data_IF_292149641729
#
_entry.id   IF_292149641729
#
_cell.length_a   1.000
_cell.length_b   1.000
_cell.length_c   1.000
_cell.angle_alpha   90.00
_cell.angle_beta   90.00
_cell.angle_gamma   90.00
#
_symmetry.space_group_name_H-M   'P 1'
#
loop_
_entity.id
_entity.type
_entity.pdbx_description
1 polymer ?
#
# COMPACT_ATOMS: atom_id res chain seq x y z
N UNK A 1 -15.32 17.51 -75.56
CA UNK A 1 -15.69 15.63 -75.30
C UNK A 1 -14.20 15.71 -75.25
N UNK A 2 -14.20 14.90 -73.83
CA UNK A 2 -15.03 14.80 -72.41
C UNK A 2 -13.70 14.20 -71.89
N UNK A 3 -14.38 14.31 -70.15
CA UNK A 3 -13.17 13.88 -69.41
C UNK A 3 -14.18 13.26 -68.57
N UNK A 4 -13.59 11.99 -68.17
CA UNK A 4 -14.26 10.58 -67.38
C UNK A 4 -14.20 11.27 -65.81
N UNK A 5 -15.80 11.36 -65.86
CA UNK A 5 -16.18 11.24 -64.56
C UNK A 5 -16.41 10.06 -63.99
N UNK A 6 -15.42 9.43 -63.20
CA UNK A 6 -16.07 8.27 -62.11
C UNK A 6 -15.63 8.43 -60.86
N UNK A 7 -16.62 8.64 -60.21
CA UNK A 7 -16.80 8.83 -58.46
C UNK A 7 -16.60 7.36 -57.96
N UNK A 8 -16.11 7.29 -56.54
CA UNK A 8 -16.05 6.28 -55.94
C UNK A 8 -16.07 6.84 -54.59
N UNK A 9 -17.57 6.85 -53.98
CA UNK A 9 -17.58 6.97 -52.39
C UNK A 9 -17.54 5.69 -51.65
N UNK A 10 -18.08 5.39 -50.46
CA UNK A 10 -17.97 4.44 -49.57
C UNK A 10 -16.11 3.74 -49.10
N UNK A 11 -16.07 3.44 -47.55
CA UNK A 11 -16.25 3.83 -46.27
C UNK A 11 -15.40 3.85 -45.43
N UNK A 12 -15.71 5.22 -44.68
CA UNK A 12 -14.85 4.89 -43.24
C UNK A 12 -15.35 4.62 -42.48
N UNK A 13 -14.67 2.98 -42.16
CA UNK A 13 -15.44 2.33 -40.96
C UNK A 13 -14.69 2.82 -39.76
N UNK A 14 -15.83 3.32 -39.11
CA UNK A 14 -16.16 3.05 -37.75
C UNK A 14 -16.10 2.14 -36.79
N UNK A 15 -14.76 1.77 -36.24
CA UNK A 15 -14.57 1.06 -35.32
C UNK A 15 -14.04 1.47 -34.06
N UNK A 16 -15.85 1.46 -33.50
CA UNK A 16 -15.35 1.20 -31.90
C UNK A 16 -14.82 1.82 -30.54
N UNK A 17 -15.87 3.06 -30.89
CA UNK A 17 -16.00 3.72 -29.74
C UNK A 17 -16.34 2.88 -28.38
N UNK A 18 -15.54 2.44 -27.25
CA UNK A 18 -16.14 1.43 -26.16
C UNK A 18 -16.85 2.44 -25.53
N UNK A 19 -17.81 1.77 -24.87
CA UNK A 19 -18.79 2.74 -23.90
C UNK A 19 -18.25 3.16 -23.16
N UNK A 20 -17.02 3.62 -22.88
CA UNK A 20 -16.28 4.17 -21.88
C UNK A 20 -17.75 5.06 -20.89
N UNK A 21 -17.90 4.53 -19.68
CA UNK A 21 -19.31 4.92 -19.09
C UNK A 21 -18.45 6.38 -18.75
N UNK A 22 -19.43 7.12 -19.18
CA UNK A 22 -19.16 8.64 -18.86
C UNK A 22 -19.92 8.99 -17.44
N UNK A 23 -18.40 8.82 -16.68
CA UNK A 23 -18.45 9.36 -15.27
C UNK A 23 -16.98 10.12 -15.13
N UNK A 24 -17.26 10.79 -16.72
CA UNK A 24 -15.60 11.61 -16.03
C UNK A 24 -15.98 12.59 -15.41
N UNK A 25 -15.78 12.98 -14.14
CA UNK A 25 -16.06 13.92 -13.14
C UNK A 25 -15.37 15.26 -13.56
N UNK A 26 -15.25 15.59 -14.73
CA UNK A 26 -14.53 16.58 -15.00
C UNK A 26 -12.91 17.25 -14.94
N UNK A 27 -12.16 16.11 -13.97
CA UNK A 27 -10.72 16.07 -14.19
C UNK A 27 -9.59 16.05 -15.21
N UNK A 28 -9.33 16.96 -15.90
CA UNK A 28 -8.64 17.33 -16.99
C UNK A 28 -7.29 16.69 -16.80
N UNK A 29 -6.74 15.27 -17.52
CA UNK A 29 -5.19 14.66 -17.27
C UNK A 29 -4.27 15.99 -17.69
N UNK A 30 -3.30 15.82 -16.82
CA UNK A 30 -2.30 16.79 -17.37
C UNK A 30 -1.79 15.97 -18.26
N UNK A 31 -1.00 17.10 -19.65
CA UNK A 31 -0.32 16.68 -20.39
C UNK A 31 1.18 15.94 -20.46
N UNK A 32 1.60 16.15 -18.99
CA UNK A 32 3.00 15.81 -18.57
C UNK A 32 3.05 16.03 -17.25
N UNK A 33 4.40 14.73 -16.67
CA UNK A 33 4.17 14.53 -15.33
C UNK A 33 4.78 15.55 -14.25
N UNK A 34 4.85 15.80 -12.98
CA UNK A 34 6.06 16.32 -12.04
C UNK A 34 7.26 17.18 -12.94
N UNK A 35 8.25 16.37 -13.85
CA UNK A 35 9.05 16.55 -14.54
C UNK A 35 8.83 17.41 -16.21
N UNK A 36 7.54 17.45 -16.51
CA UNK A 36 7.49 17.56 -18.46
C UNK A 36 7.70 16.21 -18.91
N UNK A 37 7.71 15.22 -18.67
CA UNK A 37 7.80 13.84 -19.10
C UNK A 37 6.00 12.88 -19.29
N UNK A 38 5.96 12.30 -19.89
CA UNK A 38 4.79 11.21 -20.53
C UNK A 38 5.08 10.59 -18.69
N UNK A 39 3.51 10.47 -18.14
CA UNK A 39 3.58 9.30 -16.95
C UNK A 39 3.88 8.03 -17.45
N UNK A 40 4.22 7.96 -16.47
CA UNK A 40 5.36 5.85 -16.48
C UNK A 40 6.00 5.62 -17.51
N UNK A 41 7.08 6.69 -18.07
CA UNK A 41 7.49 6.43 -18.70
C UNK A 41 9.12 5.78 -18.29
N UNK A 42 9.14 4.95 -18.39
CA UNK A 42 10.30 3.72 -17.77
C UNK A 42 11.62 3.57 -18.89
N UNK A 43 11.00 3.98 -20.42
CA UNK A 43 11.90 4.01 -21.40
C UNK A 43 12.71 5.50 -21.74
N UNK A 44 11.98 6.59 -21.03
CA UNK A 44 12.46 7.60 -21.51
C UNK A 44 14.04 7.92 -20.24
N UNK A 45 14.72 8.79 -20.98
CA UNK A 45 16.01 9.36 -20.75
C UNK A 45 15.99 10.05 -19.60
N UNK A 46 16.06 9.72 -18.36
CA UNK A 46 15.97 10.50 -17.25
C UNK A 46 16.85 10.33 -16.00
N UNK A 47 17.35 11.34 -14.77
CA UNK A 47 18.31 10.83 -13.82
C UNK A 47 17.78 9.66 -13.11
N UNK A 48 16.41 9.43 -13.41
CA UNK A 48 15.49 8.70 -12.36
C UNK A 48 15.88 7.52 -13.02
N UNK A 49 15.85 7.32 -14.19
CA UNK A 49 15.33 6.03 -15.04
C UNK A 49 16.38 4.70 -14.67
N UNK A 50 17.45 5.38 -14.28
CA UNK A 50 18.54 4.01 -13.86
C UNK A 50 18.25 3.80 -12.94
N UNK A 51 18.15 4.60 -11.77
CA UNK A 51 17.71 4.20 -10.50
C UNK A 51 15.94 3.24 -10.21
N UNK A 52 15.21 3.84 -10.83
CA UNK A 52 14.10 2.93 -11.02
C UNK A 52 14.26 1.57 -11.83
N UNK A 53 15.13 0.99 -12.85
CA UNK A 53 15.02 0.12 -13.64
C UNK A 53 16.05 -0.83 -12.53
N UNK A 54 17.29 -0.54 -11.86
CA UNK A 54 17.73 -0.79 -10.67
C UNK A 54 16.70 -1.73 -9.25
N UNK A 55 16.28 -0.90 -9.03
CA UNK A 55 15.12 -0.87 -7.80
C UNK A 55 14.10 -2.01 -8.49
N UNK A 56 13.25 -2.02 -9.89
CA UNK A 56 12.74 -3.21 -10.24
C UNK A 56 13.53 -4.40 -10.62
N UNK A 57 14.48 -4.27 -10.74
CA UNK A 57 15.62 -5.51 -10.92
C UNK A 57 15.49 -6.26 -9.63
N UNK A 58 15.58 -5.39 -8.91
CA UNK A 58 15.98 -6.62 -6.86
C UNK A 58 14.72 -6.61 -7.04
N UNK A 59 13.77 -6.29 -6.60
CA UNK A 59 12.06 -6.16 -6.28
C UNK A 59 11.81 -7.67 -7.38
N UNK A 60 12.21 -7.53 -8.18
CA UNK A 60 11.48 -9.01 -9.22
C UNK A 60 12.36 -10.12 -9.07
N UNK A 61 13.63 -10.03 -8.82
CA UNK A 61 14.29 -10.83 -8.16
C UNK A 61 14.54 -11.73 -6.97
N UNK A 62 13.39 -10.55 -6.07
CA UNK A 62 13.63 -11.20 -4.29
C UNK A 62 11.55 -11.35 -3.85
N UNK A 63 11.24 -10.87 -5.02
CA UNK A 63 10.01 -11.21 -4.58
C UNK A 63 9.66 -12.63 -4.89
N UNK A 64 9.71 -13.27 -4.36
CA UNK A 64 9.73 -15.24 -4.20
C UNK A 64 8.15 -15.17 -3.26
N UNK A 65 7.64 -16.24 -3.36
CA UNK A 65 5.92 -16.74 -2.48
C UNK A 65 6.98 -17.32 -1.46
N UNK A 66 7.86 -17.92 -1.16
CA UNK A 66 8.31 -17.69 0.14
C UNK A 66 8.92 -16.59 0.79
N UNK A 67 9.39 -15.74 0.02
CA UNK A 67 9.41 -14.55 0.70
C UNK A 67 7.75 -13.37 1.50
N UNK A 68 7.22 -13.66 0.51
CA UNK A 68 5.81 -12.84 0.60
C UNK A 68 5.13 -13.49 2.13
N UNK A 69 5.22 -15.23 1.96
CA UNK A 69 4.83 -15.38 2.88
C UNK A 69 5.35 -15.40 4.66
N UNK A 70 6.30 -15.11 4.43
CA UNK A 70 7.13 -14.49 5.26
C UNK A 70 6.82 -13.48 5.81
N UNK A 71 6.46 -12.86 4.80
CA UNK A 71 6.74 -10.89 5.12
C UNK A 71 4.77 -11.05 5.65
N UNK A 72 4.07 -11.58 5.03
CA UNK A 72 2.64 -11.69 5.53
C UNK A 72 2.46 -12.36 6.89
N UNK A 73 3.13 -13.40 7.11
CA UNK A 73 3.24 -13.84 8.52
C UNK A 73 3.59 -13.01 9.64
N UNK A 74 4.94 -12.34 8.98
CA UNK A 74 5.42 -11.43 10.38
C UNK A 74 4.48 -10.16 10.55
N UNK A 75 4.44 -9.08 9.45
CA UNK A 75 3.68 -7.97 9.69
C UNK A 75 1.91 -8.44 9.27
N UNK A 76 1.55 -8.86 9.15
CA UNK A 76 -0.46 -9.39 9.76
C UNK A 76 -0.34 -9.43 10.85
N UNK A 77 0.65 -9.66 11.95
CA UNK A 77 0.56 -9.68 13.09
C UNK A 77 -0.21 -8.16 13.86
N UNK A 78 0.30 -7.27 13.22
CA UNK A 78 0.03 -6.03 13.01
C UNK A 78 0.82 -5.38 14.88
N UNK A 79 2.35 -5.58 14.82
CA UNK A 79 2.57 -5.45 16.23
C UNK A 79 3.90 -4.69 16.71
N UNK A 80 3.89 -3.37 15.54
CA UNK A 80 4.78 -2.24 15.40
C UNK A 80 4.72 -1.68 16.09
N UNK A 81 3.38 -0.78 15.85
CA UNK A 81 3.40 0.34 16.55
C UNK A 81 1.83 0.41 16.67
N UNK A 82 1.71 1.59 17.67
CA UNK A 82 -0.14 1.83 17.84
C UNK A 82 0.24 3.71 17.39
N UNK A 83 -0.92 4.35 16.21
CA UNK A 83 -0.77 5.65 15.89
C UNK A 83 -2.31 5.90 15.22
N UNK A 84 -2.91 7.27 15.19
CA UNK A 84 -3.54 7.40 13.72
C UNK A 84 -3.29 7.34 12.49
N UNK A 85 -4.30 7.27 11.78
CA UNK A 85 -4.10 7.59 10.83
C UNK A 85 -3.16 9.03 10.22
N UNK A 86 -3.70 10.30 11.06
CA UNK A 86 -2.96 11.31 10.41
C UNK A 86 -1.85 11.48 11.08
N UNK A 87 -1.34 10.60 12.01
CA UNK A 87 -0.06 10.59 12.77
C UNK A 87 1.14 9.92 11.57
N UNK A 88 0.36 8.55 11.09
CA UNK A 88 0.82 8.23 10.14
C UNK A 88 1.32 8.72 8.78
N UNK A 89 0.62 9.95 8.04
CA UNK A 89 1.01 10.61 7.68
C UNK A 89 1.72 11.47 7.50
N UNK A 90 1.90 12.40 8.72
CA UNK A 90 2.66 12.74 9.49
C UNK A 90 4.01 12.55 9.07
N UNK A 91 4.14 10.97 9.56
CA UNK A 91 5.86 10.37 9.40
C UNK A 91 5.97 10.00 8.35
N UNK A 92 5.01 9.67 7.12
CA UNK A 92 5.66 9.98 5.66
C UNK A 92 6.51 10.77 4.99
N UNK A 93 6.05 12.38 5.71
CA UNK A 93 6.71 13.42 5.34
C UNK A 93 8.25 13.27 4.52
N UNK A 94 8.87 12.31 5.40
CA UNK A 94 10.65 12.54 5.22
C UNK A 94 10.82 11.42 4.31
N UNK A 95 10.02 10.55 3.80
CA UNK A 95 9.39 9.37 2.90
C UNK A 95 9.89 9.48 1.69
N UNK A 96 10.97 9.25 0.80
CA UNK A 96 10.74 9.31 -1.00
C UNK A 96 10.49 8.12 -1.42
N UNK A 97 9.80 8.25 -2.52
CA UNK A 97 9.84 6.84 -2.90
C UNK A 97 10.27 6.61 -4.30
N UNK A 98 11.50 5.87 -4.56
CA UNK A 98 11.93 5.74 -5.27
C UNK A 98 11.99 4.74 -6.40
N UNK A 99 10.57 4.30 -6.47
CA UNK A 99 10.30 3.08 -7.81
C UNK A 99 9.44 4.41 -8.77
N UNK A 100 8.78 5.46 -8.20
CA UNK A 100 8.08 6.64 -8.60
C UNK A 100 9.18 7.65 -9.49
N UNK A 101 8.69 7.04 -11.04
CA UNK A 101 8.98 8.20 -12.23
C UNK A 101 8.73 9.94 -12.32
N UNK A 102 7.58 9.83 -11.63
CA UNK A 102 6.60 10.97 -11.71
C UNK A 102 6.34 12.03 -10.65
N UNK A 103 7.13 11.69 -9.07
CA UNK A 103 6.87 13.17 -8.23
C UNK A 103 8.12 12.36 -7.44
N UNK A 104 8.50 14.15 -6.54
CA UNK A 104 9.49 13.57 -5.53
C UNK A 104 9.29 14.36 -4.12
N UNK A 105 8.03 15.12 -4.25
CA UNK A 105 7.47 15.52 -3.48
C UNK A 105 7.19 14.71 -1.87
N UNK A 106 6.98 15.10 -0.56
CA UNK A 106 6.47 14.82 0.36
C UNK A 106 5.30 14.07 0.19
N UNK A 107 5.74 12.81 0.79
CA UNK A 107 4.18 11.65 0.41
C UNK A 107 2.89 12.45 1.15
N UNK A 108 2.96 12.88 2.36
CA UNK A 108 1.44 13.36 2.42
C UNK A 108 0.91 14.45 1.41
N UNK A 109 1.60 15.31 0.37
CA UNK A 109 1.00 16.13 -0.68
C UNK A 109 0.67 14.86 -1.57
N UNK A 110 0.92 13.95 -1.98
CA UNK A 110 0.66 13.00 -2.74
C UNK A 110 -0.70 12.22 -2.48
N UNK A 111 -0.64 12.01 -1.21
CA UNK A 111 -2.07 11.44 -0.14
C UNK A 111 -3.40 12.52 -0.51
N UNK A 112 -2.82 14.16 0.08
CA UNK A 112 -3.78 15.19 -0.20
C UNK A 112 -4.02 15.36 -1.81
N UNK A 113 -3.44 15.38 -2.26
CA UNK A 113 -4.11 15.49 -3.92
C UNK A 113 -4.64 14.71 -4.45
N UNK A 114 -4.24 13.55 -4.16
CA UNK A 114 -5.38 12.22 -5.04
C UNK A 114 -6.79 12.39 -4.15
N UNK A 115 -7.04 12.59 -3.15
CA UNK A 115 -7.97 12.82 -2.07
C UNK A 115 -8.64 13.97 -2.59
N UNK A 116 -7.79 15.21 -2.56
CA UNK A 116 -8.80 16.26 -2.72
C UNK A 116 -9.51 16.49 -4.44
N UNK A 117 -8.85 15.94 -5.28
CA UNK A 117 -9.12 15.62 -7.10
C UNK A 117 -10.46 14.92 -7.00
N UNK A 118 -10.25 13.50 -6.08
CA UNK A 118 -11.12 13.18 -5.94
C UNK A 118 -12.33 13.58 -5.37
N UNK A 119 -12.51 14.36 -4.23
CA UNK A 119 -13.62 14.78 -3.37
C UNK A 119 -14.09 16.16 -4.48
N UNK A 120 -13.59 16.30 -5.24
CA UNK A 120 -13.67 17.53 -6.40
C UNK A 120 -15.09 16.68 -7.19
N UNK A 121 -14.69 15.69 -7.79
CA UNK A 121 -14.82 15.16 -8.91
C UNK A 121 -16.23 14.10 -8.19
N UNK A 122 -15.99 13.78 -7.51
CA UNK A 122 -16.96 12.73 -6.26
C UNK A 122 -17.29 13.27 -5.39
N UNK A 123 -18.27 14.53 -5.17
CA UNK A 123 -18.69 15.25 -3.24
C UNK A 123 -19.05 14.13 -2.48
N UNK A 124 -19.73 12.94 -3.14
CA UNK A 124 -20.68 12.21 -2.49
C UNK A 124 -20.20 10.94 -1.99
N UNK A 125 -19.29 10.93 -2.04
CA UNK A 125 -18.11 9.59 -2.53
C UNK A 125 -16.82 9.09 -1.32
N UNK A 126 -17.65 10.14 0.22
CA UNK A 126 -16.52 10.23 1.29
C UNK A 126 -15.70 8.95 2.02
N UNK A 127 -16.29 8.11 1.65
CA UNK A 127 -15.26 6.68 1.96
C UNK A 127 -14.07 6.67 0.34
N UNK A 128 -14.25 7.00 -0.50
CA UNK A 128 -13.28 6.91 -1.54
C UNK A 128 -12.30 8.19 -1.03
N UNK A 129 -12.75 9.23 -0.88
CA UNK A 129 -11.73 10.52 -0.24
C UNK A 129 -11.23 9.56 0.66
N UNK A 130 -11.19 9.21 1.41
CA UNK A 130 -10.40 8.71 3.02
C UNK A 130 -10.01 7.12 2.33
N UNK A 131 -10.15 6.88 1.41
CA UNK A 131 -9.16 5.24 0.88
C UNK A 131 -8.65 5.98 -0.23
N UNK A 132 -8.33 7.57 -0.83
CA UNK A 132 -6.99 8.24 -1.27
C UNK A 132 -6.22 8.39 -0.19
N UNK A 133 -6.67 8.87 1.10
CA UNK A 133 -5.78 9.48 2.12
C UNK A 133 -4.85 8.80 2.50
N UNK A 134 -5.59 6.95 2.62
CA UNK A 134 -5.09 6.21 3.26
C UNK A 134 -3.91 4.95 1.77
N UNK A 135 -4.10 5.34 0.49
CA UNK A 135 -4.17 3.71 0.11
C UNK A 135 -2.33 3.61 -0.20
N UNK A 136 -1.61 4.54 0.45
CA UNK A 136 0.34 4.49 0.37
C UNK A 136 0.82 4.46 1.95
N UNK A 137 -0.28 4.61 2.37
CA UNK A 137 0.34 4.63 4.41
C UNK A 137 1.01 3.14 4.39
N UNK A 138 0.58 2.41 3.43
CA UNK A 138 1.84 1.25 4.44
C UNK A 138 3.31 1.42 3.81
N UNK A 139 3.45 2.52 3.01
CA UNK A 139 5.07 3.08 3.01
C UNK A 139 5.84 2.55 4.14
N UNK A 140 5.17 3.34 5.55
CA UNK A 140 5.88 2.64 6.49
C UNK A 140 6.63 2.19 7.34
N UNK A 141 6.13 0.66 6.30
CA UNK A 141 7.04 -0.30 6.23
C UNK A 141 8.91 -0.15 6.17
N UNK A 142 9.23 1.21 5.32
CA UNK A 142 10.11 1.61 5.05
C UNK A 142 10.82 2.56 6.64
N UNK A 143 10.38 2.72 7.30
CA UNK A 143 10.41 3.71 8.35
C UNK A 143 10.94 2.75 9.15
N UNK A 144 11.93 2.72 10.45
CA UNK A 144 12.32 2.43 11.39
C UNK A 144 11.83 1.65 12.44
N UNK A 145 10.68 2.66 12.59
CA UNK A 145 9.31 2.04 13.71
C UNK A 145 8.94 1.07 13.42
N UNK A 146 8.84 0.06 11.92
CA UNK A 146 7.87 -0.61 11.02
C UNK A 146 9.49 -2.29 10.34
N UNK A 147 10.52 -1.84 10.35
CA UNK A 147 11.26 -2.65 10.46
C UNK A 147 12.65 -2.30 9.44
N UNK A 148 12.11 -1.00 8.72
CA UNK A 148 12.98 -0.54 7.99
C UNK A 148 13.46 -1.61 6.60
N UNK A 149 12.17 -2.12 6.00
CA UNK A 149 12.40 -2.80 5.06
C UNK A 149 13.10 -1.59 3.68
N UNK A 150 13.69 -2.47 3.00
CA UNK A 150 14.23 -1.92 1.78
C UNK A 150 13.78 -1.66 0.75
N UNK A 151 13.17 -0.41 -0.07
CA UNK A 151 12.24 0.02 -0.63
C UNK A 151 11.55 -1.02 -1.47
N UNK A 152 12.02 -1.62 -2.48
CA UNK A 152 11.76 -2.75 -3.06
C UNK A 152 10.89 -3.91 -2.77
N UNK A 153 10.95 -4.10 -1.27
CA UNK A 153 9.85 -4.43 -0.47
C UNK A 153 9.02 -4.08 -0.03
N UNK A 154 8.92 -2.76 -0.34
CA UNK A 154 7.55 -1.85 0.38
C UNK A 154 6.48 -0.91 -0.95
N UNK A 155 7.56 -0.47 -1.88
CA UNK A 155 6.72 0.41 -3.08
C UNK A 155 7.12 -0.30 -4.23
N UNK A 156 6.36 0.19 -5.54
CA UNK A 156 6.45 -0.44 -7.03
C UNK A 156 5.09 -1.39 -7.06
N UNK A 157 5.14 -1.40 -8.48
CA UNK A 157 3.73 -2.07 -9.03
C UNK A 157 4.06 -3.76 -8.65
N UNK A 158 3.08 -3.71 -8.37
CA UNK A 158 2.85 -5.44 -7.79
C UNK A 158 2.06 -6.77 -8.65
N UNK A 159 2.63 -7.41 -8.19
CA UNK A 159 2.30 -8.61 -9.51
C UNK A 159 2.36 -10.06 -8.67
N UNK A 160 1.26 -10.87 -8.71
CA UNK A 160 0.79 -12.20 -7.85
C UNK A 160 2.29 -13.04 -8.25
N UNK A 161 2.65 -13.68 -6.86
CA UNK A 161 4.00 -14.75 -6.53
C UNK A 161 3.02 -16.10 -7.07
N UNK A 162 4.10 -17.55 -7.00
CA UNK A 162 3.47 -18.51 -6.87
C UNK A 162 2.68 -18.75 -8.36
N UNK A 163 2.54 -17.91 -9.08
CA UNK A 163 2.44 -18.18 -10.62
C UNK A 163 3.50 -17.99 -11.80
N UNK A 164 3.29 -18.32 -12.99
CA UNK A 164 4.09 -17.93 -14.04
C UNK A 164 3.86 -16.07 -13.87
N UNK A 165 5.40 -15.39 -14.01
CA UNK A 165 5.23 -13.76 -14.64
C UNK A 165 4.99 -13.77 -15.55
N UNK A 166 3.56 -12.88 -16.18
CA UNK A 166 3.16 -12.07 -17.21
C UNK A 166 3.75 -11.24 -17.72
N UNK A 167 4.61 -10.97 -19.08
CA UNK A 167 5.19 -9.84 -19.77
C UNK A 167 4.65 -8.56 -19.64
N UNK A 168 3.50 -8.38 -19.58
CA UNK A 168 3.13 -6.88 -19.00
C UNK A 168 3.43 -6.36 -17.30
N UNK A 169 4.32 -6.96 -17.19
CA UNK A 169 4.98 -6.42 -15.55
C UNK A 169 6.31 -5.84 -16.06
N UNK A 170 6.40 -4.40 -15.83
CA UNK A 170 7.42 -3.50 -16.16
C UNK A 170 8.73 -4.59 -15.78
N UNK A 171 10.07 -4.07 -16.84
CA UNK A 171 11.23 -5.09 -16.57
C UNK A 171 11.20 -6.38 -16.43
N UNK A 172 9.82 -7.20 -17.04
CA UNK A 172 10.01 -8.53 -16.95
C UNK A 172 11.11 -8.81 -17.38
N UNK A 173 11.92 -8.97 -18.29
CA UNK A 173 13.08 -9.52 -18.67
C UNK A 173 14.08 -9.85 -17.21
N UNK A 174 13.66 -9.15 -15.87
CA UNK A 174 14.56 -9.44 -14.84
C UNK A 174 14.01 -10.57 -13.44
N UNK A 175 12.92 -11.27 -14.31
CA UNK A 175 12.37 -12.12 -14.01
C UNK A 175 13.25 -13.65 -14.06
N UNK A 176 13.58 -13.60 -14.93
CA UNK A 176 14.92 -14.57 -15.06
C UNK A 176 15.69 -15.22 -14.02
N UNK A 177 15.89 -14.29 -13.22
CA UNK A 177 17.30 -14.42 -12.47
C UNK A 177 16.15 -14.56 -11.19
N UNK A 178 14.68 -14.63 -11.32
CA UNK A 178 14.36 -14.82 -9.79
C UNK A 178 13.92 -16.79 -9.79
N UNK A 179 13.99 -17.17 -8.46
CA UNK A 179 14.40 -18.48 -8.20
C UNK A 179 12.76 -19.34 -8.95
N UNK A 180 11.94 -18.38 -8.43
CA UNK A 180 10.08 -19.09 -8.82
C UNK A 180 9.76 -18.99 -10.40
N UNK A 181 10.73 -18.02 -11.25
CA UNK A 181 10.52 -18.56 -12.76
C UNK A 181 10.49 -19.33 -13.23
N UNK A 182 11.37 -20.70 -13.04
CA UNK A 182 12.14 -21.51 -12.96
C UNK A 182 11.33 -22.75 -12.21
N UNK A 183 10.85 -22.46 -11.06
CA UNK A 183 10.27 -23.38 -10.62
C UNK A 183 8.94 -24.29 -10.73
N UNK A 184 8.78 -25.80 -11.28
CA UNK A 184 8.24 -26.25 -11.36
C UNK A 184 6.82 -25.85 -10.94
N UNK A 185 6.63 -25.71 -9.60
CA UNK A 185 5.45 -25.61 -8.80
C UNK A 185 4.91 -24.04 -8.96
N UNK A 186 5.29 -23.20 -9.54
CA UNK A 186 5.09 -21.54 -9.89
C UNK A 186 5.15 -21.17 -11.22
N UNK A 187 5.79 -22.10 -12.12
CA UNK A 187 6.31 -21.39 -13.52
C UNK A 187 5.13 -21.67 -14.49
N UNK A 188 3.92 -22.08 -14.21
CA UNK A 188 2.68 -22.28 -15.09
C UNK A 188 1.71 -21.38 -14.89
N UNK A 189 1.10 -21.33 -15.57
CA UNK A 189 -0.10 -19.83 -15.72
C UNK A 189 -1.15 -20.13 -14.66
N UNK A 190 -1.57 -20.99 -13.51
CA UNK A 190 -1.99 -21.20 -12.46
C UNK A 190 -1.31 -21.16 -11.11
N UNK A 191 0.08 -21.88 -12.04
CA UNK A 191 1.24 -22.37 -10.30
C UNK A 191 0.18 -23.28 -9.16
N UNK A 192 -0.08 -22.22 -8.45
CA UNK A 192 -0.33 -22.74 -6.97
C UNK A 192 -1.82 -22.33 -6.46
N UNK A 193 -2.49 -21.60 -7.90
CA UNK A 193 -3.72 -21.07 -8.12
C UNK A 193 -4.89 -22.07 -8.40
N UNK A 194 -5.77 -21.30 -8.51
CA UNK A 194 -6.63 -22.14 -9.16
C UNK A 194 -8.00 -21.08 -10.34
N UNK A 195 -8.50 -21.52 -11.60
CA UNK A 195 -9.40 -20.24 -11.93
C UNK A 195 -10.11 -19.91 -11.31
N UNK A 196 -10.91 -18.36 -11.26
CA UNK A 196 -11.31 -17.43 -11.02
C UNK A 196 -11.70 -18.06 -8.96
N UNK A 197 -10.29 -17.84 -8.65
CA UNK A 197 -9.91 -18.27 -6.99
C UNK A 197 -10.20 -16.95 -6.13
N UNK A 198 -10.47 -15.52 -6.70
CA UNK A 198 -10.47 -14.44 -6.39
C UNK A 198 -9.09 -14.16 -6.08
N UNK A 199 -8.71 -12.70 -6.26
CA UNK A 199 -7.56 -12.03 -5.98
C UNK A 199 -7.55 -12.27 -4.35
N UNK A 200 -8.45 -12.02 -3.38
CA UNK A 200 -8.09 -12.45 -1.80
C UNK A 200 -7.32 -13.64 -1.90
N UNK A 201 -7.61 -14.85 -2.48
CA UNK A 201 -6.61 -15.84 -2.49
C UNK A 201 -5.61 -16.11 -3.46
N UNK A 202 -5.30 -14.75 -3.91
CA UNK A 202 -3.54 -14.70 -4.48
C UNK A 202 -2.89 -14.22 -3.89
N UNK A 203 -1.70 -14.71 -3.32
CA UNK A 203 -0.36 -13.93 -2.76
C UNK A 203 0.19 -12.87 -4.12
N UNK A 204 0.02 -11.72 -3.23
CA UNK A 204 1.03 -10.49 -4.39
C UNK A 204 2.16 -10.20 -3.87
N UNK A 205 3.16 -9.96 -4.54
CA UNK A 205 4.63 -9.23 -4.14
C UNK A 205 4.23 -8.32 -3.12
N UNK A 206 5.10 -8.37 -2.12
CA UNK A 206 4.70 -7.80 -0.79
C UNK A 206 5.37 -6.35 -0.94
N UNK A 207 4.34 -5.47 -0.57
CA UNK A 207 4.64 -3.98 -0.29
C UNK A 207 3.39 -3.44 0.29
N UNK A 208 3.53 -1.67 0.09
CA UNK A 208 2.65 -0.96 1.03
C UNK A 208 1.44 -1.55 1.13
N UNK A 209 0.61 -2.39 -0.74
CA UNK A 209 -0.98 -2.21 -0.60
C UNK A 209 -1.53 -3.61 0.32
N UNK A 210 -0.66 -4.41 0.02
CA UNK A 210 -0.70 -5.70 1.14
C UNK A 210 -1.09 -5.18 2.36
N UNK A 211 0.43 -4.46 2.68
CA UNK A 211 0.19 -4.07 4.30
C UNK A 211 -0.84 -3.42 4.81
N UNK A 212 -1.46 -2.18 3.91
CA UNK A 212 -2.47 -1.13 4.43
C UNK A 212 -3.86 -2.21 4.56
N UNK A 213 -3.59 -2.79 3.11
CA UNK A 213 -5.38 -3.74 3.40
C UNK A 213 -5.43 -4.63 5.21
N UNK A 214 -4.05 -5.36 5.03
CA UNK A 214 -3.89 -6.25 6.35
C UNK A 214 -4.81 -5.17 7.64
N UNK A 215 -3.90 -3.70 7.62
CA UNK A 215 -3.76 -2.88 8.52
C UNK A 215 -5.48 -2.63 8.82
N UNK A 216 -6.31 -2.38 7.60
CA UNK A 216 -7.52 -1.93 7.35
C UNK A 216 -8.34 -2.70 7.87
N UNK A 217 -8.31 -3.77 6.93
CA UNK A 217 -8.80 -5.12 7.82
C UNK A 217 -8.63 -5.79 9.08
N UNK A 218 -7.91 -6.10 9.80
CA UNK A 218 -7.80 -6.44 11.01
C UNK A 218 -8.50 -5.19 12.12
N UNK A 219 -7.96 -3.81 11.70
CA UNK A 219 -8.47 -2.76 12.68
C UNK A 219 -10.19 -2.88 11.96
N UNK A 220 -10.56 -3.71 11.76
CA UNK A 220 -12.22 -3.49 11.27
C UNK A 220 -12.65 -2.74 10.80
N UNK A 221 -11.98 -1.50 10.11
CA UNK A 221 -12.45 -0.33 9.23
C UNK A 221 -13.96 -0.40 8.56
N UNK A 222 -14.60 0.75 8.33
CA UNK A 222 -15.78 0.68 8.32
C UNK A 222 -15.83 0.71 6.61
N UNK A 223 -14.73 0.85 5.84
CA UNK A 223 -14.49 1.06 4.53
C UNK A 223 -15.08 0.36 3.39
N UNK A 224 -16.08 0.05 2.51
CA UNK A 224 -16.84 -0.80 1.79
C UNK A 224 -15.57 -1.69 0.75
N UNK A 225 -16.45 -3.02 0.51
CA UNK A 225 -15.01 -3.91 -0.14
C UNK A 225 -14.49 -2.89 -1.62
N UNK A 226 -15.24 -1.97 -2.03
CA UNK A 226 -14.26 -1.46 -3.24
C UNK A 226 -13.38 -0.59 -2.19
N UNK A 227 -13.12 -0.20 -1.26
CA UNK A 227 -12.22 1.14 -0.61
C UNK A 227 -11.09 0.08 -0.41
N UNK A 228 -11.14 -1.03 0.30
CA UNK A 228 -9.82 -2.20 0.72
C UNK A 228 -9.77 -2.89 -1.00
N UNK A 229 -10.63 -3.12 -1.98
CA UNK A 229 -10.17 -3.79 -2.85
C UNK A 229 -8.98 -2.52 -3.75
N UNK A 230 -9.63 -0.93 -3.80
CA UNK A 230 -8.43 -0.37 -4.13
C UNK A 230 -7.08 -0.33 -3.33
N UNK A 231 -6.90 0.10 -2.31
CA UNK A 231 -6.30 -0.37 -0.93
C UNK A 231 -5.09 -1.48 -1.41
N UNK A 232 -5.83 -2.52 -1.92
CA UNK A 232 -4.82 -3.67 -2.04
C UNK A 232 -4.33 -3.86 -3.51
N UNK A 233 -4.87 -3.23 -4.10
CA UNK A 233 -4.59 -3.76 -5.65
C UNK A 233 -4.17 -2.16 -6.77
N UNK A 234 -4.49 -1.35 -6.19
CA UNK A 234 -3.86 0.19 -6.50
C UNK A 234 -2.35 0.35 -7.26
N UNK A 235 -1.61 -1.05 -6.96
CA UNK A 235 -0.23 -0.67 -7.76
C UNK A 235 -0.40 -2.06 -8.81
N UNK A 236 -1.71 -3.38 -8.95
CA UNK A 236 -1.22 -3.89 -9.73
C UNK A 236 -1.69 -3.58 -11.35
N UNK A 237 -0.82 -2.98 -11.69
CA UNK A 237 -0.66 -2.62 -13.15
C UNK A 237 -0.60 -3.61 -14.45
N UNK A 238 -0.15 -4.53 -14.16
CA UNK A 238 -0.68 -6.06 -14.72
C UNK A 238 -2.08 -6.13 -15.38
N UNK A 239 -2.37 -5.65 -14.36
CA UNK A 239 -4.50 -6.11 -13.77
C UNK A 239 -4.61 -5.22 -14.93
N UNK A 240 -4.90 -3.89 -14.15
CA UNK A 240 -6.03 -2.85 -14.19
C UNK A 240 -5.13 -1.97 -15.44
N UNK A 241 -4.28 -1.65 -15.74
CA UNK A 241 -3.84 -1.59 -17.16
C UNK A 241 -3.48 -2.26 -18.55
N UNK A 242 -3.05 -3.37 -18.12
CA UNK A 242 -2.53 -4.35 -19.37
C UNK A 242 -3.43 -5.28 -19.52
N UNK A 243 -4.66 -5.75 -18.51
CA UNK A 243 -5.83 -6.63 -18.40
C UNK A 243 -5.27 -8.04 -17.97
N UNK A 244 -4.04 -8.24 -17.55
CA UNK A 244 -3.44 -9.56 -17.93
C UNK A 244 -4.06 -10.01 -16.16
N UNK A 245 -3.89 -11.21 -15.85
CA UNK A 245 -4.60 -12.08 -14.70
C UNK A 245 -6.31 -12.07 -13.94
N UNK A 246 -6.88 -11.81 -15.21
CA UNK A 246 -8.18 -11.83 -15.20
C UNK A 246 -8.72 -13.07 -14.90
N UNK A 247 -8.31 -14.36 -15.14
CA UNK A 247 -8.71 -15.81 -15.12
C UNK A 247 -8.20 -15.81 -13.76
N UNK A 248 -7.63 -15.26 -12.83
CA UNK A 248 -7.63 -15.22 -11.05
C UNK A 248 -9.08 -14.39 -10.41
N UNK A 249 -9.50 -13.58 -11.09
CA UNK A 249 -10.36 -12.66 -10.60
C UNK A 249 -11.70 -13.81 -10.62
N UNK A 250 -12.79 -13.32 -9.48
CA UNK A 250 -14.06 -13.74 -9.38
C UNK A 250 -14.89 -12.39 -9.83
N UNK A 251 -16.27 -12.47 -9.06
CA UNK A 251 -17.24 -11.99 -9.68
C UNK A 251 -16.84 -10.30 -9.38
N UNK A 252 -16.68 -10.31 -7.86
CA UNK A 252 -16.82 -9.42 -6.67
C UNK A 252 -15.70 -9.15 -7.42
N UNK A 253 -14.21 -9.43 -7.64
CA UNK A 253 -13.54 -8.57 -8.06
C UNK A 253 -13.15 -7.58 -9.36
N UNK A 254 -14.21 -8.81 -10.45
CA UNK A 254 -14.66 -7.65 -11.64
C UNK A 254 -15.62 -6.59 -11.43
N UNK A 255 -16.94 -6.67 -10.57
CA UNK A 255 -17.58 -5.31 -9.51
C UNK A 255 -16.32 -4.23 -9.40
N UNK A 256 -15.43 -4.42 -8.50
CA UNK A 256 -14.86 -3.46 -8.00
C UNK A 256 -13.51 -3.23 -8.84
N UNK A 257 -13.31 -3.58 -10.11
CA UNK A 257 -12.29 -3.18 -10.91
C UNK A 257 -12.71 -1.56 -11.46
N UNK A 258 -13.77 -1.49 -11.48
CA UNK A 258 -14.37 -0.13 -11.92
C UNK A 258 -13.80 0.73 -10.85
N UNK A 259 -14.18 0.97 -9.44
CA UNK A 259 -13.76 1.49 -8.65
C UNK A 259 -12.16 2.06 -8.84
N UNK A 260 -11.34 0.84 -8.95
CA UNK A 260 -9.87 0.98 -8.84
C UNK A 260 -9.70 1.63 -10.17
N UNK A 261 -9.72 1.07 -11.20
CA UNK A 261 -9.63 2.48 -12.22
C UNK A 261 -9.91 3.64 -11.81
N UNK A 262 -11.35 4.18 -11.69
CA UNK A 262 -11.40 5.54 -11.24
C UNK A 262 -10.78 6.00 -10.31
N UNK A 263 -10.25 5.53 -9.03
CA UNK A 263 -8.82 5.66 -8.00
C UNK A 263 -7.74 6.19 -9.12
N UNK A 264 -7.31 5.03 -9.91
CA UNK A 264 -6.07 4.97 -10.58
C UNK A 264 -5.74 6.02 -11.23
N UNK A 265 -6.89 6.82 -11.92
CA UNK A 265 -7.01 7.93 -12.35
C UNK A 265 -5.93 9.50 -11.46
N UNK A 266 -6.76 9.42 -10.76
CA UNK A 266 -6.67 10.18 -9.78
C UNK A 266 -5.10 10.16 -9.12
N UNK A 267 -5.06 8.55 -8.42
CA UNK A 267 -3.46 8.65 -8.14
C UNK A 267 -2.01 8.87 -8.76
N UNK A 268 -2.19 8.62 -10.38
CA UNK A 268 -1.37 8.71 -11.33
C UNK A 268 -1.74 10.43 -12.06
N UNK A 269 -2.35 10.67 -11.83
CA UNK A 269 -2.51 12.49 -12.82
C UNK A 269 -2.70 13.23 -11.36
N UNK A 270 -3.45 13.23 -11.00
CA UNK A 270 -3.20 14.31 -9.58
C UNK A 270 -2.08 15.17 -9.03
N UNK A 271 -0.77 13.65 -9.28
CA UNK A 271 0.64 14.33 -8.88
C UNK A 271 1.52 15.87 -9.56
N UNK A 272 1.47 16.66 -8.60
CA UNK A 272 1.58 18.24 -9.30
C UNK A 272 2.71 18.80 -7.82
N UNK A 273 2.97 19.62 -8.32
CA UNK A 273 4.28 20.67 -8.04
C UNK A 273 3.48 21.61 -7.40
N UNK A 274 2.15 21.52 -7.80
CA UNK A 274 0.85 22.50 -6.53
C UNK A 274 0.65 21.76 -5.16
N UNK A 275 1.35 22.39 -4.02
CA UNK A 275 1.18 21.61 -2.37
C UNK A 275 -0.29 21.84 -2.47
N UNK A 276 -1.19 21.31 -1.08
CA UNK A 276 -2.27 21.44 -0.35
C UNK A 276 -1.90 22.33 0.03
N UNK A 277 -2.85 22.47 1.29
CA UNK A 277 -2.80 23.72 2.40
C UNK A 277 -3.92 22.51 3.68
N UNK A 278 -2.48 21.81 4.20
CA UNK A 278 -2.73 20.80 4.91
C UNK A 278 -3.86 21.58 5.96
N UNK A 279 -3.47 22.69 6.66
CA UNK A 279 -3.90 22.85 7.93
C UNK A 279 -5.61 23.35 7.52
N UNK A 280 -6.17 23.79 6.40
CA UNK A 280 -7.45 23.81 5.50
C UNK A 280 -8.36 22.67 5.79
N UNK A 281 -7.35 21.15 4.80
CA UNK A 281 -8.07 20.40 4.95
C UNK A 281 -7.92 19.66 5.53
N UNK A 282 -6.69 19.63 6.80
CA UNK A 282 -6.72 18.49 8.06
C UNK A 282 -8.36 18.62 8.79
N UNK A 283 -8.83 19.18 8.90
CA UNK A 283 -10.34 19.42 10.38
C UNK A 283 -11.50 18.19 9.52
N UNK A 284 -11.44 18.00 8.13
CA UNK A 284 -12.33 17.60 6.79
C UNK A 284 -11.76 16.17 6.89
N UNK A 285 -10.31 15.78 6.53
CA UNK A 285 -9.95 14.42 6.71
C UNK A 285 -10.30 13.65 8.15
N UNK A 286 -10.00 14.74 9.31
CA UNK A 286 -9.91 14.20 10.51
C UNK A 286 -11.22 13.60 10.98
N UNK A 287 -12.46 14.25 10.48
CA UNK A 287 -13.65 13.81 10.33
C UNK A 287 -14.37 12.73 9.81
N UNK A 288 -13.33 12.77 8.57
CA UNK A 288 -13.36 11.05 7.63
C UNK A 288 -12.94 9.53 8.57
N UNK A 289 -11.48 10.07 9.42
CA UNK A 289 -10.60 9.01 9.84
C UNK A 289 -11.71 9.00 11.15
N UNK A 290 -12.36 9.75 11.95
CA UNK A 290 -12.96 9.60 12.88
C UNK A 290 -14.24 8.55 12.79
N UNK A 291 -15.27 9.34 11.38
CA UNK A 291 -16.40 8.74 11.20
C UNK A 291 -15.96 6.47 10.89
N UNK A 292 -14.70 6.60 10.08
CA UNK A 292 -14.53 5.43 10.10
C UNK A 292 -13.60 4.00 11.49
N UNK A 293 -13.43 4.63 11.85
CA UNK A 293 -12.64 4.53 12.81
C UNK A 293 -13.49 3.59 14.26
N UNK A 294 -13.70 2.74 14.42
CA UNK A 294 -15.14 2.03 14.98
C UNK A 294 -15.62 2.66 16.30
N UNK A 295 -16.54 2.68 16.99
CA UNK A 295 -17.63 3.03 17.57
C UNK A 295 -16.54 2.56 19.41
N UNK A 296 -16.43 3.12 19.71
CA UNK A 296 -16.11 3.76 21.05
C UNK A 296 -15.68 2.63 21.69
N UNK A 297 -14.73 2.29 22.38
CA UNK A 297 -13.90 2.01 23.26
C UNK A 297 -14.22 3.31 24.59
N UNK A 298 -15.45 3.22 24.95
CA UNK A 298 -15.43 4.07 26.21
C UNK A 298 -14.50 3.39 27.95
N UNK A 299 -13.53 4.15 27.98
CA UNK A 299 -13.12 4.00 29.13
C UNK A 299 -14.15 3.88 30.51
N UNK A 300 -13.43 3.62 31.78
CA UNK A 300 -14.39 4.12 32.74
C UNK A 300 -14.25 5.18 33.21
N UNK A 301 -13.97 6.13 32.76
CA UNK A 301 -13.46 7.45 33.26
C UNK A 301 -14.41 8.62 31.92
N UNK A 302 -14.90 8.11 30.67
CA UNK A 302 -15.63 8.57 29.83
C UNK A 302 -14.53 9.83 28.91
N UNK A 303 -13.87 9.37 28.78
CA UNK A 303 -12.42 10.12 28.04
C UNK A 303 -12.52 9.69 26.86
N UNK A 304 -13.03 10.08 25.80
CA UNK A 304 -13.06 9.68 24.42
C UNK A 304 -11.44 9.39 23.77
N UNK A 305 -11.52 8.17 23.92
CA UNK A 305 -10.23 7.60 23.23
C UNK A 305 -9.89 7.52 21.99
N UNK A 306 -9.28 8.18 21.78
CA UNK A 306 -8.23 8.77 20.29
C UNK A 306 -8.00 7.58 19.35
N UNK A 307 -8.35 8.10 18.15
CA UNK A 307 -8.89 7.34 16.95
C UNK A 307 -7.57 6.36 16.93
N UNK A 308 -6.92 5.54 17.16
CA UNK A 308 -5.57 5.07 17.14
C UNK A 308 -5.93 3.84 16.09
N UNK A 309 -5.40 3.37 14.85
CA UNK A 309 -5.54 2.07 14.49
C UNK A 309 -4.58 1.17 15.27
N UNK A 310 -5.03 0.41 15.50
CA UNK A 310 -4.03 -0.82 16.20
C UNK A 310 -2.96 -0.91 15.05
N UNK A 311 -1.89 -0.57 13.94
CA UNK A 311 -0.83 -1.44 14.15
C UNK A 311 -0.10 -1.77 15.28
N UNK A 312 -0.90 -2.07 16.58
CA UNK A 312 -0.87 -3.18 17.24
C UNK A 312 -1.95 -2.30 18.35
N UNK A 313 -1.84 -3.77 19.20
CA UNK A 313 -2.50 -4.39 20.19
C UNK A 313 -1.98 -4.52 21.79
N UNK A 314 -1.56 -3.82 22.52
CA UNK A 314 -1.27 -4.09 23.86
C UNK A 314 -2.43 -4.80 24.44
N UNK A 315 -2.57 -5.45 24.46
CA UNK A 315 -3.61 -6.25 26.06
C UNK A 315 -3.43 -7.50 25.64
N UNK A 316 -2.64 -8.17 26.11
CA UNK A 316 -2.69 -9.58 26.71
C UNK A 316 -1.42 -10.14 27.36
N UNK A 317 -1.03 -9.36 28.64
CA UNK A 317 0.12 -9.50 29.27
C UNK A 317 -0.68 -9.30 31.05
N UNK A 318 -1.97 -9.13 31.09
CA UNK A 318 -2.52 -9.64 32.37
C UNK A 318 -3.52 -9.98 33.07
N UNK A 319 -4.03 -10.95 31.95
CA UNK A 319 -4.69 -12.17 32.57
C UNK A 319 -4.50 -13.55 32.76
N UNK A 320 -3.77 -14.23 32.72
CA UNK A 320 -3.38 -15.96 32.76
C UNK A 320 -2.62 -15.75 33.75
N UNK A 321 -3.42 -15.54 34.83
CA UNK A 321 -2.46 -16.27 36.18
C UNK A 321 -3.82 -16.80 37.36
N UNK A 322 -4.52 -17.44 35.98
CA UNK A 322 -5.82 -17.95 36.85
C UNK A 322 -5.88 -19.41 36.21
N UNK A 323 -5.03 -20.65 36.20
CA UNK A 323 -5.39 -21.81 35.90
C UNK A 323 -4.31 -22.35 36.14
N UNK A 324 -4.43 -23.83 37.02
CA UNK A 324 -3.60 -24.63 37.54
C UNK A 324 -2.76 -25.49 36.91
N UNK A 325 -1.36 -25.16 37.61
CA UNK A 325 -0.35 -26.57 36.68
C UNK A 325 0.52 -26.43 37.44
N UNK A 326 1.49 -27.87 37.48
CA UNK A 326 1.87 -27.97 38.73
C UNK A 326 3.65 -27.69 38.93
N UNK A 327 3.47 -27.20 40.57
CA UNK A 327 4.98 -26.62 40.95
C UNK A 327 6.37 -27.29 40.76
N UNK A 328 6.79 -27.43 39.77
CA UNK A 328 7.84 -28.06 39.91
C UNK A 328 9.50 -26.78 40.77
N UNK A 329 9.97 -26.64 41.80
CA UNK A 329 10.11 -26.13 42.22
C UNK A 329 12.01 -25.29 41.70
N UNK A 330 12.06 -26.42 40.53
CA UNK A 330 13.34 -25.93 40.17
C UNK A 330 12.99 -24.66 39.00
N UNK A 331 11.96 -24.80 38.71
CA UNK A 331 11.76 -23.34 37.20
C UNK A 331 11.32 -22.21 38.00
N UNK A 332 10.30 -22.08 39.48
CA UNK A 332 10.53 -20.81 40.32
C UNK A 332 11.93 -20.17 40.40
N UNK A 333 12.82 -21.17 40.75
CA UNK A 333 14.34 -20.65 41.04
C UNK A 333 14.88 -19.80 40.05
N UNK A 334 14.76 -20.66 38.83
CA UNK A 334 15.53 -20.27 37.42
C UNK A 334 14.31 -18.67 36.72
N UNK A 335 13.30 -19.02 36.82
CA UNK A 335 12.22 -17.82 36.74
C UNK A 335 13.02 -16.91 37.88
N UNK A 336 12.60 -16.39 38.83
CA UNK A 336 13.34 -15.52 39.51
C UNK A 336 14.72 -15.09 39.64
N UNK A 337 15.86 -16.33 39.22
CA UNK A 337 17.37 -15.44 38.91
C UNK A 337 17.26 -15.15 37.76
N UNK A 338 16.50 -15.61 36.59
CA UNK A 338 16.31 -14.80 35.20
C UNK A 338 15.71 -13.06 35.78
N UNK A 339 14.02 -12.94 36.11
CA UNK A 339 13.94 -11.52 36.53
C UNK A 339 15.21 -10.86 37.21
N UNK A 340 16.04 -11.26 37.73
CA UNK A 340 16.76 -10.39 39.21
C UNK A 340 17.98 -10.42 37.87
N UNK A 341 18.50 -11.29 36.89
CA UNK A 341 19.90 -10.84 36.13
C UNK A 341 18.76 -9.55 35.01
N UNK A 342 17.99 -9.66 34.75
CA UNK A 342 17.17 -8.50 34.05
C UNK A 342 16.62 -7.14 34.84
N UNK A 343 16.68 -7.33 35.99
CA UNK A 343 16.55 -6.12 36.74
C UNK A 343 18.31 -5.47 36.67
N UNK A 344 18.68 -6.25 36.81
CA UNK A 344 19.86 -5.76 37.25
C UNK A 344 20.97 -4.79 35.60
N UNK A 345 20.60 -5.78 35.34
CA UNK A 345 20.82 -5.37 33.89
C UNK A 345 20.64 -4.20 33.24
N UNK A 346 19.13 -4.24 33.98
CA UNK A 346 18.41 -2.36 33.46
C UNK A 346 18.77 -1.36 34.79
N UNK A 347 19.20 -1.55 35.65
CA UNK A 347 19.66 -0.53 37.18
C UNK A 347 21.27 -0.11 36.16
N UNK A 348 21.84 -1.06 35.86
CA UNK A 348 22.89 -1.16 35.34
C UNK A 348 22.98 -0.18 33.81
N UNK A 349 22.07 0.00 33.00
CA UNK A 349 21.81 0.86 31.80
C UNK A 349 21.44 2.15 32.20
N UNK A 350 20.52 2.10 33.30
CA UNK A 350 20.11 3.13 33.91
C UNK A 350 21.43 4.08 34.63
N UNK A 351 22.22 3.85 35.00
CA UNK A 351 23.32 4.31 35.50
C UNK A 351 24.49 4.76 35.02
N UNK A 352 24.61 4.45 33.11
CA UNK A 352 25.55 4.89 32.36
C UNK A 352 24.86 5.65 31.83
N UNK A 353 23.64 6.14 31.84
CA UNK A 353 22.97 7.32 30.97
C UNK A 353 22.26 8.21 32.00
N UNK A 354 23.22 9.55 32.46
CA UNK A 354 22.66 10.00 33.37
C UNK A 354 23.72 11.48 32.70
N UNK A 355 22.64 12.60 32.09
CA UNK A 355 23.33 13.43 31.64
C UNK A 355 23.98 14.32 32.09
N UNK A 356 25.31 14.59 31.48
CA UNK A 356 26.48 16.16 32.15
C UNK A 356 25.71 17.05 31.37
N UNK A 357 25.13 17.92 32.59
CA UNK A 357 24.54 18.88 32.50
C UNK A 357 24.86 19.64 33.82
N UNK A 358 25.75 19.70 34.44
CA UNK A 358 25.88 20.51 36.21
C UNK A 358 27.40 20.92 36.33
N UNK A 359 28.15 21.46 35.28
CA UNK A 359 29.74 22.07 35.56
C UNK A 359 30.10 22.91 34.48
N UNK A 360 29.17 23.66 34.39
CA UNK A 360 30.51 24.84 33.62
C UNK A 360 29.44 25.97 34.63
N UNK A 361 30.27 26.45 35.54
CA UNK A 361 29.76 27.94 36.53
C UNK A 361 31.20 27.85 36.85
#
# INVERSE_FOLDING_TARGET
>A
MGENKTGIEVEEKSSGKEELLVLDGGFVVPDANAFGHNFRDYDAESERQAGVETFYKINHINQTHDFVKRMREEYGKLDKVEMSLWECCELLNDVIDESDPDLDEPQIEHLLQTAEAIRQDYPNEDWLHLTALIHDLGKVLHHPKFGELPQWAVVGDTFPVGCAFDESIVHHKYFKENPDHSNPAYNTKFGVYKECCGLDNVLMSWGHDDYMYLVAKENKSTLPSAGLFVIRYHSFYALHRAGAYKYLMNKEDEENMKWLKIFNKYDLYSKSKVRIDVEKVKPYYLSLIHKNGNKQHEDSRGDILDHRFRVFSCTDAMQCCSTDFPRNPITIRLRNALLAIVAHRMYLLAAIVRPVSALIS
#
